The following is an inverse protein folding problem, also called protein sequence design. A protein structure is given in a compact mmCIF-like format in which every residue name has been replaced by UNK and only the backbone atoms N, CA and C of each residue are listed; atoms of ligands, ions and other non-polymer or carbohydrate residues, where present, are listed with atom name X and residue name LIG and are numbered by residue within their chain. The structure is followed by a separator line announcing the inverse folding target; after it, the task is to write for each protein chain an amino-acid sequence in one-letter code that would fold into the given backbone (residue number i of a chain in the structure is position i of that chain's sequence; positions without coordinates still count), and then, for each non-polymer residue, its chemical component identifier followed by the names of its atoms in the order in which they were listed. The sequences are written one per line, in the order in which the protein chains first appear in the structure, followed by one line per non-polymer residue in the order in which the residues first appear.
data_IF_425556984443
#
_entry.id   IF_425556984443
#
_cell.length_a   1.000
_cell.length_b   1.000
_cell.length_c   1.000
_cell.angle_alpha   90.00
_cell.angle_beta   90.00
_cell.angle_gamma   90.00
#
_symmetry.space_group_name_H-M   'P 1'
#
loop_
_entity.id
_entity.type
_entity.pdbx_description
1 polymer ?
#
# COMPACT_ATOMS: atom_id res chain seq x y z
N UNK A 1 8.21 -15.42 19.57
CA UNK A 1 6.90 -15.53 19.70
C UNK A 1 6.04 -16.32 18.73
N UNK A 2 4.90 -17.35 19.70
CA UNK A 2 4.18 -18.00 19.00
C UNK A 2 2.69 -17.26 19.01
N UNK A 3 1.72 -16.98 17.73
CA UNK A 3 0.54 -16.68 18.61
C UNK A 3 -0.36 -17.84 18.30
N UNK A 4 -0.91 -18.17 19.74
CA UNK A 4 -2.11 -18.66 20.12
C UNK A 4 -3.49 -18.01 19.32
N UNK A 5 -4.48 -18.76 19.07
CA UNK A 5 -5.66 -17.75 18.76
C UNK A 5 -6.06 -16.81 19.48
N UNK A 6 -6.15 -15.71 18.72
CA UNK A 6 -6.33 -14.06 19.20
C UNK A 6 -6.67 -13.52 18.29
N UNK A 7 -6.80 -12.35 18.82
CA UNK A 7 -7.72 -11.34 17.88
C UNK A 7 -7.31 -9.71 17.95
N UNK A 8 -7.49 -9.41 17.16
CA UNK A 8 -7.08 -7.67 17.12
C UNK A 8 -8.25 -7.07 16.82
N UNK A 9 -8.75 -5.97 17.17
CA UNK A 9 -10.12 -5.13 17.21
C UNK A 9 -9.09 -3.90 16.45
N UNK A 10 -9.75 -3.43 15.32
CA UNK A 10 -8.92 -2.20 14.54
C UNK A 10 -10.51 -1.60 13.69
N UNK A 11 -10.32 -0.48 13.69
CA UNK A 11 -11.48 0.31 13.59
C UNK A 11 -13.03 -0.65 13.57
N UNK A 12 -13.33 -0.73 15.22
CA UNK A 12 -14.53 -1.84 15.67
C UNK A 12 -14.48 -3.06 14.74
N UNK A 13 -13.56 -3.32 13.72
CA UNK A 13 -13.76 -4.97 13.12
C UNK A 13 -12.92 -6.33 13.70
N UNK A 14 -13.09 -7.10 14.36
CA UNK A 14 -12.40 -8.25 14.66
C UNK A 14 -11.19 -9.11 13.32
N UNK A 15 -10.31 -8.82 13.61
CA UNK A 15 -9.39 -9.26 12.63
C UNK A 15 -8.54 -10.57 13.67
N UNK A 16 -8.86 -11.77 12.92
CA UNK A 16 -8.23 -13.13 13.61
C UNK A 16 -6.63 -13.72 13.00
N UNK A 17 -5.79 -14.03 14.16
CA UNK A 17 -4.88 -14.26 13.93
C UNK A 17 -4.74 -15.93 13.47
N UNK A 18 -4.26 -16.43 12.21
CA UNK A 18 -3.86 -17.64 11.69
C UNK A 18 -3.17 -18.33 13.18
N UNK A 19 -3.88 -19.78 13.47
CA UNK A 19 -2.51 -20.21 15.24
C UNK A 19 -1.30 -20.64 14.10
N UNK A 20 -0.29 -21.01 15.28
CA UNK A 20 0.89 -21.45 14.95
C UNK A 20 1.86 -20.93 14.08
N UNK A 21 1.57 -19.29 13.45
CA UNK A 21 2.42 -18.54 13.01
C UNK A 21 3.51 -18.26 13.90
N UNK A 22 4.48 -17.47 14.02
CA UNK A 22 5.83 -17.12 14.51
C UNK A 22 6.21 -15.48 13.84
N UNK A 23 6.56 -14.61 14.79
CA UNK A 23 7.62 -14.29 14.84
C UNK A 23 9.01 -14.31 15.59
N UNK A 24 9.98 -14.40 15.32
CA UNK A 24 11.11 -15.07 15.74
C UNK A 24 12.22 -13.90 15.85
N UNK A 25 12.64 -12.98 16.83
CA UNK A 25 13.74 -12.25 16.96
C UNK A 25 14.82 -13.11 16.48
N UNK A 26 15.71 -13.25 16.09
CA UNK A 26 16.87 -14.14 15.88
C UNK A 26 18.16 -13.09 16.49
N UNK A 27 18.80 -13.41 17.45
CA UNK A 27 19.73 -13.05 17.89
C UNK A 27 21.28 -12.98 16.98
N UNK A 28 21.13 -12.52 15.75
CA UNK A 28 22.12 -12.86 14.80
C UNK A 28 23.11 -11.53 15.28
N UNK A 29 24.25 -11.65 14.06
CA UNK A 29 25.50 -10.39 13.83
C UNK A 29 24.17 -9.03 13.31
N UNK A 30 22.95 -9.05 13.02
CA UNK A 30 22.04 -8.33 12.03
C UNK A 30 20.84 -7.81 12.74
N UNK A 31 20.91 -8.45 14.41
CA UNK A 31 19.38 -8.23 14.93
C UNK A 31 18.16 -8.90 13.78
N UNK A 32 17.98 -10.33 13.37
CA UNK A 32 17.21 -10.48 12.03
C UNK A 32 15.83 -10.64 12.89
N UNK A 33 14.48 -9.82 11.98
CA UNK A 33 13.55 -10.17 12.74
C UNK A 33 12.34 -11.27 11.63
N UNK A 34 12.49 -12.28 11.75
CA UNK A 34 11.87 -13.57 10.86
C UNK A 34 10.48 -13.36 11.20
N UNK A 35 9.33 -12.97 10.07
CA UNK A 35 8.11 -13.23 10.08
C UNK A 35 7.80 -14.75 9.24
N UNK A 36 7.22 -15.75 9.99
CA UNK A 36 6.85 -16.85 9.57
C UNK A 36 5.35 -17.29 9.32
N UNK A 37 5.00 -16.76 7.98
CA UNK A 37 3.63 -16.54 7.54
C UNK A 37 2.86 -16.13 8.53
N UNK A 38 2.42 -14.83 9.06
CA UNK A 38 1.74 -14.58 10.29
C UNK A 38 0.89 -13.67 8.87
N UNK A 39 -0.71 -14.04 9.60
CA UNK A 39 -1.89 -14.06 8.61
C UNK A 39 -3.02 -13.59 9.68
N UNK A 40 -3.54 -12.25 8.84
CA UNK A 40 -4.70 -12.27 9.69
C UNK A 40 -5.76 -12.03 8.48
N UNK A 41 -6.98 -12.58 9.02
CA UNK A 41 -8.31 -12.76 8.25
C UNK A 41 -9.61 -12.14 9.08
N UNK A 42 -10.55 -11.50 8.03
CA UNK A 42 -11.76 -10.84 8.58
C UNK A 42 -12.98 -11.01 7.63
N UNK A 43 -13.70 -11.66 7.62
CA UNK A 43 -15.01 -11.54 6.45
C UNK A 43 -14.28 -11.75 4.90
N UNK A 44 -13.84 -12.94 4.85
CA UNK A 44 -13.19 -13.09 3.64
C UNK A 44 -11.78 -11.94 3.13
N UNK A 45 -11.19 -10.83 3.48
CA UNK A 45 -10.53 -10.09 3.43
C UNK A 45 -9.07 -10.89 4.36
N UNK A 46 -8.29 -10.67 3.65
CA UNK A 46 -6.72 -11.62 4.27
C UNK A 46 -5.75 -10.57 4.31
N UNK A 47 -5.21 -10.27 4.84
CA UNK A 47 -3.07 -9.41 5.09
C UNK A 47 -2.22 -10.53 5.40
N UNK A 48 -1.91 -11.02 4.57
CA UNK A 48 -0.20 -12.18 4.95
C UNK A 48 1.15 -11.21 5.00
N UNK A 49 1.82 -11.58 5.84
CA UNK A 49 2.93 -10.91 6.44
C UNK A 49 4.08 -12.09 6.20
N UNK A 50 5.54 -12.30 5.23
CA UNK A 50 6.34 -13.33 5.11
C UNK A 50 7.39 -12.81 4.95
N UNK A 51 8.68 -13.09 5.29
CA UNK A 51 10.11 -13.09 5.03
C UNK A 51 11.16 -12.34 6.47
N UNK A 52 11.91 -11.39 6.00
CA UNK A 52 12.54 -11.38 7.53
C UNK A 52 13.18 -9.75 7.09
N UNK A 53 13.27 -8.98 8.02
CA UNK A 53 13.78 -7.86 8.11
C UNK A 53 15.02 -8.02 9.10
N UNK A 54 16.39 -7.05 8.48
CA UNK A 54 17.50 -7.26 9.67
C UNK A 54 18.46 -6.29 9.19
N UNK A 55 19.25 -5.69 10.17
CA UNK A 55 20.00 -3.97 10.11
C UNK A 55 20.67 -4.00 8.93
N UNK A 56 21.05 -5.33 8.20
CA UNK A 56 22.59 -4.69 7.47
C UNK A 56 22.15 -5.88 6.27
N UNK A 57 21.75 -6.56 6.47
CA UNK A 57 21.55 -7.75 5.11
C UNK A 57 20.45 -7.55 3.91
N UNK A 58 20.76 -6.57 3.03
CA UNK A 58 20.67 -6.16 1.45
C UNK A 58 19.56 -6.92 0.97
N UNK A 59 19.85 -8.71 1.41
CA UNK A 59 19.14 -9.55 0.85
C UNK A 59 17.78 -10.31 1.56
N UNK A 60 17.17 -9.45 2.57
CA UNK A 60 16.36 -9.96 3.38
C UNK A 60 15.20 -8.78 3.10
N UNK A 61 14.08 -10.05 2.59
CA UNK A 61 12.79 -9.27 1.73
C UNK A 61 11.86 -9.40 2.76
N UNK A 62 10.70 -8.31 2.92
CA UNK A 62 9.85 -8.61 3.94
C UNK A 62 8.41 -8.60 2.61
N UNK A 63 7.57 -9.88 2.14
CA UNK A 63 6.49 -9.94 1.50
C UNK A 63 5.41 -9.30 2.44
N UNK A 64 4.63 -8.21 1.63
CA UNK A 64 3.11 -8.46 2.21
C UNK A 64 2.01 -8.41 0.92
N UNK A 65 0.95 -9.60 1.38
CA UNK A 65 -0.41 -9.58 0.36
C UNK A 65 -1.38 -8.97 1.21
N UNK A 66 -1.92 -7.99 0.24
CA UNK A 66 -3.30 -7.81 0.74
C UNK A 66 -4.14 -8.16 -0.20
N UNK A 67 -5.15 -8.75 0.29
CA UNK A 67 -6.70 -9.70 -0.24
C UNK A 67 -7.82 -9.15 0.02
N UNK A 68 -8.78 -7.92 -1.40
CA UNK A 68 -9.76 -7.89 -0.88
C UNK A 68 -10.12 -7.26 0.34
N UNK A 69 -9.26 -6.23 0.79
CA UNK A 69 -9.43 -4.91 1.99
C UNK A 69 -10.56 -3.83 1.63
N UNK A 70 -11.48 -3.80 2.23
CA UNK A 70 -12.27 -2.57 2.50
C UNK A 70 -11.89 -1.65 2.99
N UNK A 71 -11.91 -0.58 1.43
CA UNK A 71 -11.40 0.73 1.76
C UNK A 71 -12.25 1.63 2.74
N UNK A 72 -13.34 1.59 3.11
CA UNK A 72 -14.42 1.76 3.96
C UNK A 72 -13.71 1.99 5.55
N UNK A 73 -12.49 0.81 5.83
CA UNK A 73 -12.15 0.21 7.02
C UNK A 73 -11.13 1.47 7.79
N UNK A 74 -10.78 2.29 6.57
CA UNK A 74 -9.72 3.41 6.50
C UNK A 74 -10.54 5.11 6.90
N UNK A 75 -11.75 4.92 6.89
CA UNK A 75 -12.58 6.07 6.83
C UNK A 75 -12.50 6.96 8.30
N UNK A 76 -12.43 6.68 9.42
CA UNK A 76 -12.17 7.28 10.62
C UNK A 76 -10.99 7.72 11.14
N UNK A 77 -10.03 7.22 10.30
CA UNK A 77 -8.51 7.38 10.26
C UNK A 77 -8.07 8.76 9.07
N UNK A 78 -9.14 8.84 7.67
CA UNK A 78 -8.89 9.34 7.25
C UNK A 78 -9.33 10.69 7.21
N UNK A 79 -10.81 10.36 7.56
CA UNK A 79 -11.69 11.66 7.85
C UNK A 79 -12.37 11.96 6.67
N UNK A 80 -12.41 10.58 5.69
CA UNK A 80 -13.20 10.50 4.31
C UNK A 80 -13.61 9.20 4.25
N UNK A 81 -14.99 9.26 3.19
CA UNK A 81 -15.83 8.37 2.85
C UNK A 81 -15.02 7.54 1.75
N UNK A 82 -14.16 6.55 1.43
CA UNK A 82 -13.38 5.98 0.87
C UNK A 82 -14.20 4.57 0.49
N UNK A 83 -14.68 3.95 -0.46
CA UNK A 83 -14.82 2.80 -0.77
C UNK A 83 -14.43 2.40 -2.00
N UNK A 84 -14.16 0.92 -1.97
CA UNK A 84 -13.60 0.11 -2.66
C UNK A 84 -12.72 -1.05 -1.77
N UNK A 85 -12.07 -2.22 -2.94
CA UNK A 85 -11.56 -2.89 -2.21
C UNK A 85 -10.39 -3.56 -2.76
N UNK A 86 -9.37 -2.98 -2.05
CA UNK A 86 -7.60 -3.01 -2.42
C UNK A 86 -7.36 -4.83 -2.18
N UNK A 87 -6.50 -4.98 -3.18
CA UNK A 87 -5.61 -6.19 -3.50
C UNK A 87 -4.37 -5.61 -3.76
N UNK A 88 -3.57 -5.84 -2.94
CA UNK A 88 -2.00 -5.44 -3.25
C UNK A 88 -0.93 -6.82 -2.39
N UNK A 89 0.22 -6.55 -3.61
CA UNK A 89 1.39 -7.55 -3.09
C UNK A 89 2.54 -6.66 -3.13
N UNK A 90 2.96 -6.17 -2.13
CA UNK A 90 4.48 -5.65 -1.79
C UNK A 90 5.25 -6.15 -1.14
N UNK A 91 6.80 -5.70 -1.74
CA UNK A 91 8.05 -6.04 -0.91
C UNK A 91 9.07 -5.18 -0.39
N UNK A 92 9.02 -5.47 0.72
CA UNK A 92 10.17 -3.85 1.40
C UNK A 92 11.26 -5.00 1.21
N UNK A 93 12.69 -3.92 1.11
CA UNK A 93 14.15 -4.18 1.68
C UNK A 93 14.55 -3.21 2.16
N UNK A 94 15.83 -4.03 2.87
CA UNK A 94 16.47 -2.92 3.27
C UNK A 94 16.18 -1.76 4.00
N UNK A 95 14.88 -2.03 4.91
CA UNK A 95 14.17 -1.07 6.05
C UNK A 95 14.58 -0.51 6.91
N UNK A 96 16.53 -1.08 7.52
CA UNK A 96 16.76 -0.24 8.26
C UNK A 96 17.76 0.34 8.34
N UNK A 97 18.51 0.69 7.02
CA UNK A 97 18.90 1.76 6.23
C UNK A 97 18.32 2.48 4.87
N UNK A 98 18.34 1.97 4.04
CA UNK A 98 17.22 2.57 2.51
C UNK A 98 16.09 1.70 2.10
N UNK A 99 14.62 2.15 2.69
CA UNK A 99 13.35 1.66 2.69
C UNK A 99 13.55 1.28 0.83
N UNK A 100 13.47 0.16 -0.06
CA UNK A 100 13.12 0.05 -0.99
C UNK A 100 12.30 -0.82 -0.95
N UNK A 101 11.03 -0.10 -2.07
CA UNK A 101 9.62 -0.74 -1.76
C UNK A 101 9.28 -1.21 -3.30
N UNK A 102 8.68 -2.37 -4.03
CA UNK A 102 8.30 -2.79 -4.77
C UNK A 102 6.92 -3.18 -4.74
N UNK A 103 6.01 -2.67 -5.40
CA UNK A 103 4.10 -2.55 -5.29
C UNK A 103 3.26 -3.12 -6.10
N UNK A 104 2.18 -4.29 -6.25
CA UNK A 104 1.43 -3.60 -7.29
C UNK A 104 0.27 -3.59 -6.48
N UNK A 105 -0.66 -2.81 -6.96
CA UNK A 105 -1.81 -2.29 -6.32
C UNK A 105 -2.70 -1.87 -6.87
N UNK A 106 -3.96 -3.22 -6.54
CA UNK A 106 -5.15 -2.97 -7.16
C UNK A 106 -6.50 -2.39 -6.60
N UNK A 107 -7.41 -1.33 -6.86
CA UNK A 107 -8.84 -0.92 -6.31
C UNK A 107 -9.82 -1.41 -7.24
N UNK A 108 -10.53 -2.31 -6.75
CA UNK A 108 -12.29 -2.54 -7.79
C UNK A 108 -13.09 -1.44 -6.83
N UNK A 109 -13.73 -0.83 -7.69
CA UNK A 109 -14.85 -0.05 -7.50
C UNK A 109 -14.58 1.57 -6.66
N UNK A 110 -13.50 1.64 -6.82
CA UNK A 110 -12.84 3.22 -6.15
C UNK A 110 -13.93 4.51 -6.13
N UNK A 111 -14.25 4.46 -5.04
CA UNK A 111 -14.88 5.81 -5.02
C UNK A 111 -14.40 6.62 -3.68
N UNK A 112 -14.55 8.22 -3.60
CA UNK A 112 -14.12 9.33 -2.14
C UNK A 112 -15.67 10.11 -2.41
N UNK A 113 -15.97 10.16 -1.30
CA UNK A 113 -16.88 11.48 -0.91
C UNK A 113 -18.09 10.91 -1.44
N UNK A 114 -18.77 9.60 -2.48
CA UNK A 114 -19.78 9.29 -3.05
C UNK A 114 -19.26 9.68 -4.72
N UNK A 115 -18.10 10.16 -4.85
CA UNK A 115 -17.78 10.24 -6.59
C UNK A 115 -16.95 8.70 -6.52
N UNK A 116 -17.51 8.45 -7.69
CA UNK A 116 -17.29 6.87 -8.50
C UNK A 116 -16.08 7.30 -9.32
N UNK A 117 -14.79 6.61 -9.08
CA UNK A 117 -13.70 6.97 -9.98
C UNK A 117 -13.29 5.46 -10.91
N UNK A 118 -14.05 4.43 -10.97
CA UNK A 118 -13.83 3.43 -11.49
C UNK A 118 -12.62 2.37 -10.29
N UNK A 119 -12.24 1.59 -11.49
CA UNK A 119 -11.52 0.79 -11.07
C UNK A 119 -9.59 0.98 -10.92
N UNK A 120 -8.69 0.82 -10.17
CA UNK A 120 -7.47 1.46 -9.73
C UNK A 120 -6.55 0.29 -9.82
N UNK A 121 -5.69 0.22 -11.23
CA UNK A 121 -4.56 -0.32 -10.91
C UNK A 121 -3.20 0.79 -10.76
N UNK A 122 -2.50 0.30 -9.82
CA UNK A 122 -1.41 1.33 -9.82
C UNK A 122 0.28 -0.05 -9.63
N UNK A 123 1.31 0.22 -9.93
CA UNK A 123 2.67 -0.10 -9.98
C UNK A 123 3.25 1.30 -9.05
N UNK A 124 4.33 0.74 -7.75
CA UNK A 124 5.24 1.52 -7.22
C UNK A 124 6.11 0.92 -7.22
N UNK A 125 7.34 1.54 -7.36
CA UNK A 125 8.79 1.40 -7.09
C UNK A 125 9.69 2.42 -6.73
N UNK A 126 10.23 2.18 -5.41
CA UNK A 126 11.02 3.64 -4.73
C UNK A 126 12.01 2.79 -3.99
N UNK A 127 12.97 4.04 -4.47
CA UNK A 127 14.41 3.88 -4.30
C UNK A 127 14.99 5.00 -3.23
N UNK A 128 15.20 5.27 -2.37
CA UNK A 128 15.65 6.38 -1.72
C UNK A 128 16.74 6.93 -1.31
N UNK A 129 17.99 6.33 -2.54
CA UNK A 129 18.59 7.20 -3.01
C UNK A 129 18.66 7.63 -4.09
N UNK A 130 17.92 7.02 -5.19
CA UNK A 130 17.70 7.56 -6.51
C UNK A 130 16.92 8.96 -6.32
N UNK A 131 15.98 9.13 -5.33
CA UNK A 131 14.71 9.80 -5.71
C UNK A 131 14.13 10.00 -7.00
N UNK A 132 14.04 8.46 -7.32
CA UNK A 132 13.37 8.25 -8.74
C UNK A 132 11.68 7.94 -8.27
N UNK A 133 10.68 8.77 -8.44
CA UNK A 133 9.45 8.41 -8.73
C UNK A 133 9.39 7.50 -9.75
N UNK A 134 9.29 6.27 -9.73
CA UNK A 134 8.44 5.37 -10.47
C UNK A 134 7.29 5.48 -10.84
N UNK A 135 7.40 5.69 -12.05
CA UNK A 135 5.69 6.48 -12.17
C UNK A 135 4.62 5.77 -12.55
N UNK A 136 3.63 6.33 -11.58
CA UNK A 136 2.55 6.07 -11.74
C UNK A 136 1.95 6.68 -12.99
N UNK A 137 1.03 5.86 -14.21
CA UNK A 137 0.51 6.90 -14.25
C UNK A 137 -1.10 7.17 -13.60
N UNK A 138 -1.19 8.30 -12.96
CA UNK A 138 -2.10 8.95 -12.22
C UNK A 138 -2.74 9.64 -13.71
N UNK A 139 -3.48 8.92 -14.21
CA UNK A 139 -4.73 9.40 -14.66
C UNK A 139 -5.59 10.32 -14.03
N UNK A 140 -5.36 10.68 -12.41
CA UNK A 140 -6.41 12.06 -12.56
C UNK A 140 -5.37 13.15 -12.37
N UNK A 141 -5.78 13.66 -13.40
CA UNK A 141 -5.35 15.53 -13.72
C UNK A 141 -5.96 15.74 -14.25
N UNK A 142 -7.36 15.72 -14.56
CA UNK A 142 -8.51 16.34 -15.33
C UNK A 142 -9.91 16.50 -14.71
N UNK A 143 -9.91 17.01 -13.62
CA UNK A 143 -11.26 17.70 -12.85
C UNK A 143 -11.01 18.18 -11.49
N UNK A 144 -9.97 18.36 -11.19
CA UNK A 144 -9.66 19.31 -9.95
C UNK A 144 -9.68 20.43 -10.68
N UNK A 145 -9.67 21.14 -11.75
CA UNK A 145 -9.75 22.30 -12.04
C UNK A 145 -11.20 23.03 -12.38
N UNK A 146 -12.45 22.40 -12.22
CA UNK A 146 -13.65 22.87 -12.52
C UNK A 146 -14.06 23.74 -10.92
N UNK A 147 -13.66 23.16 -9.78
CA UNK A 147 -14.10 23.72 -8.42
C UNK A 147 -13.53 24.77 -7.73
N UNK A 148 -12.42 25.06 -7.91
CA UNK A 148 -11.85 26.12 -7.73
C UNK A 148 -12.04 27.68 -8.45
N UNK A 149 -12.44 28.55 -7.62
CA UNK A 149 -12.79 30.19 -7.83
C UNK A 149 -11.29 30.44 -8.23
N UNK A 150 -11.25 31.40 -9.69
CA UNK A 150 -10.45 31.67 -10.27
C UNK A 150 -9.09 32.62 -10.00
N UNK A 151 -9.06 32.93 -8.63
CA UNK A 151 -8.00 33.66 -7.66
C UNK A 151 -6.73 32.78 -7.66
N UNK A 152 -6.43 31.87 -8.03
CA UNK A 152 -5.16 30.71 -7.61
C UNK A 152 -4.47 30.09 -8.80
N UNK A 153 -4.71 30.70 -9.59
CA UNK A 153 -3.76 30.18 -11.00
C UNK A 153 -2.75 30.49 -11.71
N UNK A 154 -2.31 31.70 -10.53
CA UNK A 154 -0.72 32.61 -10.98
C UNK A 154 0.22 31.65 -10.36
N UNK A 155 0.41 31.15 -9.92
CA UNK A 155 1.72 30.53 -9.26
C UNK A 155 2.03 29.42 -10.03
N UNK A 156 1.98 28.56 -10.64
CA UNK A 156 2.75 27.21 -10.90
C UNK A 156 2.91 27.10 -12.58
N UNK A 157 4.04 28.45 -12.60
CA UNK A 157 4.52 28.12 -14.14
C UNK A 157 6.11 27.59 -13.86
N UNK A 158 6.69 26.79 -13.66
CA UNK A 158 7.98 26.16 -14.03
C UNK A 158 7.85 24.69 -13.92
N UNK A 159 8.08 24.23 -15.68
CA UNK A 159 8.49 22.92 -15.91
C UNK A 159 7.58 21.82 -16.04
N UNK A 160 7.24 21.08 -16.77
CA UNK A 160 6.25 19.99 -17.49
C UNK A 160 6.83 19.51 -18.77
N UNK A 161 7.61 18.91 -18.93
CA UNK A 161 7.19 18.38 -20.39
C UNK A 161 6.20 17.40 -20.99
N UNK A 162 5.55 17.44 -21.60
CA UNK A 162 4.52 16.82 -22.41
C UNK A 162 4.48 14.96 -22.71
N UNK A 163 3.91 14.26 -22.83
CA UNK A 163 3.59 13.01 -22.62
C UNK A 163 2.89 12.73 -23.70
N UNK A 164 2.70 11.67 -24.89
CA UNK A 164 2.04 11.72 -26.01
C UNK A 164 0.93 10.13 -25.62
N UNK A 165 -0.23 9.88 -25.55
CA UNK A 165 -0.96 8.80 -25.25
C UNK A 165 -1.20 8.09 -26.15
N UNK A 166 -1.26 6.89 -26.77
CA UNK A 166 -2.31 5.92 -27.71
C UNK A 166 -2.57 5.38 -26.55
N UNK A 167 -4.37 5.16 -26.72
CA UNK A 167 -5.28 4.41 -26.01
C UNK A 167 -5.37 2.98 -26.87
N UNK A 168 -5.73 1.96 -26.76
CA UNK A 168 -6.45 0.83 -27.23
C UNK A 168 -7.25 0.21 -26.32
N UNK A 169 -8.67 0.99 -26.59
CA UNK A 169 -9.91 0.62 -26.54
C UNK A 169 -10.27 -1.01 -27.09
N UNK A 170 -10.72 -2.22 -26.40
CA UNK A 170 -11.05 -3.28 -26.48
C UNK A 170 -12.73 -2.62 -26.40
#
# INVERSE_FOLDING_TARGET
MVFESSFVKVADKQWEFVPERRISLLNDAWNTILFEGIELRNNGQRISIEGALADSAAQKQLHVDIEGFNLDFLDPILGKDIEGDLSAQVVLRDVYQQILFDGDINVEGFAIDGFFFGDISAKAVWDALQKKYASMPVCIAVWIMYSLPKVIIRLLHRRSTFCWIFVIWN
#
